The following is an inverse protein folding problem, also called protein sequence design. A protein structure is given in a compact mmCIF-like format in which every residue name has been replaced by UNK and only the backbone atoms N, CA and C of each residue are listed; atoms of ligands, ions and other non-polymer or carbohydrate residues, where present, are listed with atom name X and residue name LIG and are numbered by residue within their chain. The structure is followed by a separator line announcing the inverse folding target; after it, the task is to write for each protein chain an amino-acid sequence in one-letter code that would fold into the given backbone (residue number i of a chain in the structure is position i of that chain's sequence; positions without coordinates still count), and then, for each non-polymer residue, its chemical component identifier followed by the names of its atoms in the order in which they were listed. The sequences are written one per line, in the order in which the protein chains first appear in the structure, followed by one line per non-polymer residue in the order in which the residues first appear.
data_IF_178689829520
#
_entry.id   IF_178689829520
#
_cell.length_a   1.000
_cell.length_b   1.000
_cell.length_c   1.000
_cell.angle_alpha   90.00
_cell.angle_beta   90.00
_cell.angle_gamma   90.00
#
_symmetry.space_group_name_H-M   'P 1'
#
loop_
_entity.id
_entity.type
_entity.pdbx_description
1 polymer ?
#
# COMPACT_ATOMS: atom_id res chain seq x y z
N UNK A 1 -31.68 21.96 7.11
CA UNK A 1 -31.08 21.23 6.06
C UNK A 1 -30.44 20.55 6.44
N UNK A 2 -30.48 18.88 5.72
CA UNK A 2 -29.19 18.10 6.42
C UNK A 2 -28.01 17.94 5.19
N UNK A 3 -27.36 18.81 5.99
CA UNK A 3 -25.53 18.96 5.13
C UNK A 3 -25.55 17.74 4.52
N UNK A 4 -25.00 17.79 3.36
CA UNK A 4 -24.97 17.38 2.64
C UNK A 4 -23.09 16.10 2.93
N UNK A 5 -23.56 15.33 3.23
CA UNK A 5 -21.85 14.33 3.91
C UNK A 5 -20.82 15.06 2.87
N UNK A 6 -19.14 15.23 3.47
CA UNK A 6 -18.16 15.51 3.21
C UNK A 6 -17.89 14.08 2.08
N UNK A 7 -17.51 14.37 0.64
CA UNK A 7 -17.61 13.41 0.00
C UNK A 7 -15.84 12.93 0.03
N UNK A 8 -15.28 11.76 0.12
CA UNK A 8 -14.02 11.11 0.14
C UNK A 8 -14.08 10.19 -0.98
N UNK A 9 -12.77 10.76 -2.41
CA UNK A 9 -12.34 9.64 -3.28
C UNK A 9 -11.44 8.89 -2.67
N UNK A 10 -11.73 7.92 -3.45
CA UNK A 10 -10.29 6.49 -2.98
C UNK A 10 -10.33 6.33 -4.38
N UNK A 11 -9.09 6.65 -4.61
CA UNK A 11 -7.87 5.71 -6.18
C UNK A 11 -7.49 4.38 -5.60
N UNK A 12 -7.51 3.86 -6.40
CA UNK A 12 -6.94 2.67 -6.22
C UNK A 12 -8.02 1.48 -5.89
N UNK A 13 -9.32 1.67 -5.17
CA UNK A 13 -10.19 1.04 -4.13
C UNK A 13 -10.64 -0.13 -5.13
N UNK A 14 -10.43 -0.76 -6.29
CA UNK A 14 -10.49 -2.25 -6.55
C UNK A 14 -9.66 -3.18 -6.13
N UNK A 15 -8.21 -2.26 -5.87
CA UNK A 15 -6.92 -2.69 -4.93
C UNK A 15 -6.67 -3.38 -4.07
N UNK A 16 -5.64 -3.73 -2.85
CA UNK A 16 -5.82 -4.10 -1.82
C UNK A 16 -5.72 -2.53 -1.15
N UNK A 17 -4.65 -1.49 -1.20
CA UNK A 17 -4.73 -0.80 -0.46
C UNK A 17 -6.00 0.43 -0.68
N UNK A 18 -6.82 0.70 -1.50
CA UNK A 18 -8.27 1.47 -1.89
C UNK A 18 -9.07 0.59 -0.80
N UNK A 19 -9.26 -0.73 -1.70
CA UNK A 19 -10.13 -1.26 -1.28
C UNK A 19 -10.06 -1.75 0.51
N UNK A 20 -9.01 -1.66 1.10
CA UNK A 20 -8.90 -1.72 2.75
C UNK A 20 -9.55 -0.95 2.91
N UNK A 21 -9.27 0.86 2.88
CA UNK A 21 -9.73 1.60 3.01
C UNK A 21 -11.57 2.41 2.96
N UNK A 22 -11.84 1.68 1.61
CA UNK A 22 -13.15 2.05 1.22
C UNK A 22 -13.98 0.70 2.56
N UNK A 23 -13.41 -0.36 2.91
CA UNK A 23 -13.70 -1.31 3.81
C UNK A 23 -13.95 -1.08 5.04
N UNK A 24 -12.84 0.02 5.64
CA UNK A 24 -12.91 0.53 6.74
C UNK A 24 -13.92 1.50 6.81
N UNK A 25 -14.03 2.48 6.12
CA UNK A 25 -14.78 3.83 6.13
C UNK A 25 -16.23 3.41 5.77
N UNK A 26 -16.50 2.35 5.24
CA UNK A 26 -17.98 1.65 5.17
C UNK A 26 -18.24 1.14 6.98
N UNK A 27 -17.33 0.50 7.14
CA UNK A 27 -17.79 -0.03 8.85
C UNK A 27 -17.20 0.65 10.03
N UNK A 28 -16.83 2.01 9.94
CA UNK A 28 -16.83 3.02 11.03
C UNK A 28 -17.31 4.50 10.66
N UNK A 29 -17.58 4.51 9.70
CA UNK A 29 -17.84 6.00 8.63
C UNK A 29 -19.14 6.26 8.01
N UNK A 30 -19.53 5.03 7.60
CA UNK A 30 -20.81 5.21 6.57
C UNK A 30 -21.68 6.22 6.73
N UNK A 31 -21.88 6.82 7.86
CA UNK A 31 -22.49 8.31 8.16
C UNK A 31 -22.38 9.15 8.51
N UNK A 32 -20.87 9.35 7.70
CA UNK A 32 -20.05 10.44 8.19
C UNK A 32 -19.79 10.91 6.59
N UNK A 33 -19.29 10.02 5.98
CA UNK A 33 -18.92 10.42 4.51
C UNK A 33 -19.61 9.61 3.55
N UNK A 34 -19.46 10.40 2.46
CA UNK A 34 -20.37 9.78 0.77
C UNK A 34 -18.65 8.96 0.42
N UNK A 35 -18.86 7.63 -0.27
CA UNK A 35 -17.47 7.48 -0.25
C UNK A 35 -17.67 7.35 -1.80
N UNK A 36 -16.29 8.03 -2.63
CA UNK A 36 -15.98 7.88 -4.07
C UNK A 36 -15.53 7.06 -4.91
N UNK A 37 -15.25 5.78 -5.17
CA UNK A 37 -14.53 4.65 -5.24
C UNK A 37 -13.95 5.38 -7.41
N UNK A 38 -12.72 5.71 -7.59
CA UNK A 38 -12.30 5.80 -9.03
C UNK A 38 -11.77 4.70 -9.31
N UNK A 39 -11.94 4.24 -10.57
CA UNK A 39 -11.29 2.97 -11.52
C UNK A 39 -11.24 3.26 -12.80
N UNK A 40 -10.18 2.81 -13.12
CA UNK A 40 -10.28 2.28 -14.99
C UNK A 40 -11.60 1.78 -15.74
N UNK A 41 -12.02 1.15 -14.88
CA UNK A 41 -13.05 0.37 -15.65
C UNK A 41 -14.35 0.06 -14.50
N UNK A 42 -15.03 0.79 -14.47
CA UNK A 42 -16.44 0.82 -13.53
C UNK A 42 -17.34 -0.04 -14.06
N UNK A 43 -17.11 -1.01 -15.07
CA UNK A 43 -17.90 -2.27 -15.38
C UNK A 43 -17.31 -3.96 -14.63
N UNK A 44 -16.06 -3.16 -14.17
CA UNK A 44 -15.58 -4.42 -13.53
C UNK A 44 -16.21 -5.30 -12.83
N UNK A 45 -16.21 -6.51 -12.18
CA UNK A 45 -16.57 -7.10 -11.21
C UNK A 45 -16.52 -6.44 -9.82
N UNK A 46 -15.11 -6.11 -9.70
CA UNK A 46 -14.36 -5.59 -8.24
C UNK A 46 -15.22 -4.19 -8.53
N UNK A 47 -15.34 -3.51 -9.15
CA UNK A 47 -16.19 -1.95 -9.64
C UNK A 47 -17.50 -2.30 -9.14
N UNK A 48 -18.41 -2.91 -9.39
CA UNK A 48 -20.15 -3.52 -9.30
C UNK A 48 -20.38 -4.00 -8.26
N UNK A 49 -19.01 -4.55 -7.04
CA UNK A 49 -19.05 -4.90 -6.22
C UNK A 49 -19.21 -3.75 -4.58
N UNK A 50 -18.66 -2.66 -5.42
CA UNK A 50 -18.51 -1.38 -4.53
C UNK A 50 -19.73 -0.56 -4.79
N UNK A 51 -19.91 -0.44 -5.74
CA UNK A 51 -21.70 -0.23 -6.22
C UNK A 51 -23.02 -0.84 -5.50
N UNK A 52 -22.56 -2.11 -4.85
CA UNK A 52 -23.36 -2.72 -4.36
C UNK A 52 -23.44 -2.29 -2.70
N UNK A 53 -22.24 -1.96 -2.32
CA UNK A 53 -21.85 -1.48 -0.90
C UNK A 53 -22.24 -0.32 -0.86
N UNK A 54 -23.21 0.81 -1.62
CA UNK A 54 -23.56 2.07 -2.16
C UNK A 54 -22.18 2.70 -2.12
N UNK A 55 -21.64 2.23 -2.52
CA UNK A 55 -20.59 3.28 -2.96
C UNK A 55 -20.59 4.07 -4.17
N UNK A 56 -20.20 5.22 -4.38
CA UNK A 56 -20.58 6.10 -5.70
C UNK A 56 -19.07 5.50 -6.38
N UNK A 57 -19.30 5.09 -8.08
CA UNK A 57 -18.17 4.40 -8.60
C UNK A 57 -18.20 5.44 -10.05
N UNK A 58 -17.12 6.14 -9.79
CA UNK A 58 -16.88 6.83 -11.52
C UNK A 58 -15.51 6.21 -12.25
N UNK A 59 -15.57 6.80 -13.36
CA UNK A 59 -14.25 6.71 -13.77
C UNK A 59 -13.06 7.74 -13.63
N UNK A 60 -12.07 6.90 -13.98
CA UNK A 60 -10.97 8.10 -14.11
C UNK A 60 -9.50 7.66 -14.25
N UNK A 61 -8.65 7.92 -14.47
CA UNK A 61 -7.28 7.41 -14.93
C UNK A 61 -5.94 8.37 -14.94
N UNK A 62 -5.21 7.79 -14.00
CA UNK A 62 -4.16 9.13 -13.68
C UNK A 62 -3.48 8.98 -14.72
N UNK A 63 -2.80 8.40 -15.38
CA UNK A 63 -2.33 8.72 -17.39
C UNK A 63 -3.51 9.69 -17.93
N UNK A 64 -4.66 10.12 -18.17
CA UNK A 64 -5.60 11.26 -18.36
C UNK A 64 -6.46 11.60 -17.47
N UNK A 65 -5.42 13.09 -17.51
CA UNK A 65 -5.57 14.18 -16.48
C UNK A 65 -7.19 14.99 -16.92
N UNK A 66 -7.23 14.34 -18.21
CA UNK A 66 -8.73 15.20 -18.01
C UNK A 66 -10.17 14.01 -17.94
N UNK A 67 -9.81 12.99 -17.65
CA UNK A 67 -10.87 11.80 -16.82
C UNK A 67 -11.02 12.08 -15.42
N UNK A 68 -9.89 13.17 -14.70
CA UNK A 68 -9.92 13.45 -13.23
C UNK A 68 -11.16 14.63 -12.96
N UNK A 69 -11.19 15.32 -13.42
CA UNK A 69 -12.48 16.76 -13.20
C UNK A 69 -13.43 15.76 -11.96
N UNK A 70 -14.24 14.66 -13.09
CA UNK A 70 -15.05 14.53 -12.32
C UNK A 70 -14.96 13.26 -11.14
N UNK A 71 -13.56 13.21 -10.96
CA UNK A 71 -13.30 12.15 -9.72
C UNK A 71 -13.53 12.99 -8.39
N UNK A 72 -12.71 14.52 -8.62
CA UNK A 72 -12.72 15.33 -7.53
C UNK A 72 -13.89 16.44 -7.48
N UNK A 73 -14.88 16.84 -8.05
CA UNK A 73 -16.19 17.18 -8.03
C UNK A 73 -16.69 17.19 -6.97
N UNK A 74 -16.78 18.70 -5.91
CA UNK A 74 -17.42 18.64 -4.77
C UNK A 74 -16.40 17.87 -3.86
N UNK A 75 -15.42 17.02 -4.10
CA UNK A 75 -14.37 15.77 -3.13
C UNK A 75 -13.87 17.10 -1.71
N UNK A 76 -14.47 16.26 -0.75
CA UNK A 76 -13.52 16.97 0.42
C UNK A 76 -12.31 17.15 1.03
N UNK A 77 -12.05 15.04 0.56
CA UNK A 77 -10.88 14.35 1.25
C UNK A 77 -10.72 13.06 0.13
N UNK A 78 -9.13 13.23 -0.03
CA UNK A 78 -9.07 12.02 -0.96
C UNK A 78 -7.92 10.97 -0.30
N UNK A 79 -7.82 9.73 -0.22
CA UNK A 79 -7.10 8.76 -0.91
C UNK A 79 -6.49 8.58 -2.23
N UNK A 80 -4.98 8.98 -2.64
CA UNK A 80 -4.45 8.81 -3.25
C UNK A 80 -3.31 7.50 -3.45
N UNK A 81 -2.85 6.52 -4.32
CA UNK A 81 -2.51 6.10 -4.74
C UNK A 81 -2.35 5.51 -6.28
N UNK A 82 -0.84 5.17 -6.19
CA UNK A 82 -0.15 4.88 -7.69
C UNK A 82 0.10 3.49 -7.93
N UNK A 83 0.07 2.53 -8.87
CA UNK A 83 0.83 1.22 -8.86
C UNK A 83 1.57 1.06 -10.03
N UNK A 84 2.72 1.21 -9.69
CA UNK A 84 4.26 1.15 -9.96
C UNK A 84 4.17 -0.59 -11.27
N UNK A 85 3.67 -1.37 -10.62
CA UNK A 85 3.46 -3.13 -10.62
C UNK A 85 2.75 -3.18 -11.72
N UNK A 86 1.82 -2.43 -11.95
CA UNK A 86 0.64 -1.91 -12.96
C UNK A 86 1.43 -2.90 -14.65
N UNK A 87 0.82 -4.13 -14.84
CA UNK A 87 1.47 -5.28 -16.00
C UNK A 87 1.18 -4.64 -17.05
N UNK A 88 0.04 -3.10 -17.60
CA UNK A 88 -0.15 -2.72 -18.76
C UNK A 88 0.13 -1.69 -19.10
N UNK A 89 1.06 -1.46 -18.00
CA UNK A 89 1.93 0.10 -18.09
C UNK A 89 3.74 0.32 -18.41
N UNK A 90 3.85 -1.62 -18.06
CA UNK A 90 5.51 -1.59 -18.39
C UNK A 90 6.08 -0.96 -17.15
N UNK A 91 7.59 -1.34 -16.95
CA UNK A 91 8.44 -0.25 -15.64
C UNK A 91 8.96 0.71 -16.58
N UNK A 92 8.15 1.94 -16.42
CA UNK A 92 8.80 3.17 -17.02
C UNK A 92 8.92 3.95 -15.51
N UNK A 93 9.89 4.13 -15.30
CA UNK A 93 10.59 4.61 -13.44
C UNK A 93 9.57 6.10 -13.60
N UNK A 94 9.38 6.90 -14.04
CA UNK A 94 8.15 8.16 -14.19
C UNK A 94 7.32 7.99 -14.41
N UNK A 95 6.40 6.84 -14.54
CA UNK A 95 5.29 6.55 -14.11
C UNK A 95 4.59 7.00 -12.92
N UNK A 96 4.88 6.36 -11.90
CA UNK A 96 4.52 7.33 -10.47
C UNK A 96 4.82 7.92 -10.14
N UNK A 97 5.38 8.71 -10.54
CA UNK A 97 5.38 10.70 -10.27
C UNK A 97 4.41 11.25 -11.02
N UNK A 98 4.70 10.99 -12.31
CA UNK A 98 3.42 11.52 -13.66
C UNK A 98 2.09 11.55 -12.98
N UNK A 99 1.65 10.68 -12.38
CA UNK A 99 0.32 9.89 -12.38
C UNK A 99 -0.21 10.59 -10.94
N UNK A 100 0.92 9.94 -10.01
CA UNK A 100 1.01 10.99 -8.54
C UNK A 100 0.63 12.51 -8.90
N UNK A 101 1.46 13.22 -9.57
CA UNK A 101 1.44 14.49 -9.99
C UNK A 101 0.03 15.10 -10.88
N UNK A 102 -0.50 14.29 -11.74
CA UNK A 102 -1.61 14.76 -11.87
C UNK A 102 -3.00 14.53 -11.43
N UNK A 103 -2.69 13.31 -10.29
CA UNK A 103 -4.05 13.19 -9.10
C UNK A 103 -3.81 14.72 -8.28
N UNK A 104 -2.75 14.93 -7.67
CA UNK A 104 -2.67 16.02 -6.64
C UNK A 104 -3.06 17.14 -7.54
N UNK A 105 -2.62 17.43 -8.36
CA UNK A 105 -3.08 18.74 -9.71
C UNK A 105 -4.52 18.87 -10.03
N UNK A 106 -5.40 17.48 -10.24
CA UNK A 106 -6.44 17.40 -10.39
C UNK A 106 -7.46 17.76 -9.03
N UNK A 107 -6.72 16.94 -7.90
CA UNK A 107 -7.15 17.43 -6.50
C UNK A 107 -7.25 19.52 -6.15
N UNK A 108 -6.11 19.91 -6.83
CA UNK A 108 -5.97 21.15 -6.17
C UNK A 108 -7.03 22.05 -6.71
N UNK A 109 -6.99 21.75 -8.58
CA UNK A 109 -7.48 21.96 -8.65
C UNK A 109 -9.46 22.02 -8.85
N UNK A 110 -9.41 21.20 -8.41
CA UNK A 110 -11.03 21.16 -8.06
C UNK A 110 -11.60 22.40 -7.05
N UNK A 111 -10.78 22.49 -6.37
CA UNK A 111 -10.74 24.13 -5.28
C UNK A 111 -11.64 23.26 -3.80
N UNK A 112 -12.33 22.81 -3.88
CA UNK A 112 -13.06 21.44 -2.50
C UNK A 112 -12.05 20.85 -2.00
N UNK A 113 -11.20 20.22 -2.42
CA UNK A 113 -10.40 19.06 -1.61
C UNK A 113 -9.43 19.83 -0.11
N UNK A 114 -9.44 19.75 0.49
CA UNK A 114 -9.30 20.26 1.84
C UNK A 114 -7.79 19.01 2.53
N UNK A 115 -7.94 17.79 2.52
CA UNK A 115 -7.33 16.77 2.83
C UNK A 115 -6.88 15.31 1.90
N UNK A 116 -5.94 15.69 1.93
CA UNK A 116 -5.14 14.15 1.23
C UNK A 116 -4.66 13.46 1.87
N UNK A 117 -4.51 12.16 1.68
CA UNK A 117 -4.06 11.23 2.59
C UNK A 117 -3.11 10.26 1.44
N UNK A 118 -2.21 10.38 1.14
CA UNK A 118 -0.90 9.58 0.56
C UNK A 118 -0.26 8.61 0.55
N UNK A 119 -0.72 7.45 -0.33
CA UNK A 119 0.49 6.39 -0.19
C UNK A 119 1.71 6.16 -0.35
N UNK A 120 2.56 6.67 0.28
CA UNK A 120 4.29 7.37 0.02
C UNK A 120 5.01 6.25 0.59
N UNK A 121 6.68 6.03 0.09
CA UNK A 121 7.51 5.38 0.67
C UNK A 121 8.48 6.69 0.75
N UNK A 122 9.61 5.71 1.50
CA UNK A 122 11.23 6.79 1.51
C UNK A 122 11.75 7.22 0.44
N UNK A 123 12.44 8.07 0.49
CA UNK A 123 13.35 8.71 -0.54
C UNK A 123 14.91 7.91 -0.12
N UNK A 124 14.76 6.94 -1.13
CA UNK A 124 16.12 5.96 -1.05
C UNK A 124 17.49 6.62 -1.76
N UNK A 125 16.98 7.10 -2.91
CA UNK A 125 18.61 8.38 -3.22
C UNK A 125 18.99 9.15 -2.06
N UNK A 126 17.91 9.74 -0.76
CA UNK A 126 18.69 10.34 0.00
C UNK A 126 19.47 9.61 1.43
N UNK A 127 18.67 8.27 1.35
CA UNK A 127 19.15 7.36 2.50
C UNK A 127 20.00 6.71 2.24
N UNK A 128 20.08 6.26 1.09
CA UNK A 128 21.59 5.63 0.52
C UNK A 128 22.57 6.64 0.20
N UNK A 129 22.45 7.59 0.28
CA UNK A 129 23.86 8.55 -0.21
C UNK A 129 24.10 9.11 -1.83
N UNK A 130 22.95 8.18 -2.82
CA UNK A 130 22.92 8.30 -3.87
C UNK A 130 23.57 6.67 -4.67
N UNK A 131 23.74 5.72 -3.55
CA UNK A 131 24.16 4.56 -3.71
C UNK A 131 22.91 3.32 -4.58
N UNK A 132 21.84 3.93 -4.20
CA UNK A 132 21.00 2.77 -4.68
C UNK A 132 20.05 3.82 -5.12
N UNK A 133 19.77 3.62 -6.13
CA UNK A 133 18.53 3.98 -7.22
C UNK A 133 17.00 2.74 -7.35
N UNK A 134 16.05 3.26 -6.71
CA UNK A 134 14.67 2.26 -6.41
C UNK A 134 13.47 3.29 -6.87
N UNK A 135 13.44 3.28 -7.96
CA UNK A 135 12.10 4.32 -8.71
C UNK A 135 10.64 4.46 -8.28
N UNK A 136 10.66 2.95 -7.69
CA UNK A 136 8.79 3.01 -7.52
C UNK A 136 8.76 3.42 -5.76
N UNK A 137 9.95 3.80 -5.05
CA UNK A 137 10.28 4.39 -3.64
C UNK A 137 10.21 5.80 -4.08
N UNK A 138 11.60 6.12 -4.31
CA UNK A 138 12.10 7.31 -4.64
C UNK A 138 10.73 8.57 -5.16
N UNK A 139 10.35 7.88 -6.45
CA UNK A 139 8.92 8.60 -7.07
C UNK A 139 7.62 9.05 -6.33
N UNK A 140 7.49 7.75 -5.48
CA UNK A 140 6.53 7.77 -4.36
C UNK A 140 6.62 9.16 -3.60
N UNK A 141 7.71 9.42 -2.89
CA UNK A 141 8.49 10.24 -2.26
C UNK A 141 7.96 11.80 -2.88
N UNK A 142 8.87 11.53 -3.89
CA UNK A 142 8.74 13.11 -5.05
C UNK A 142 6.91 13.23 -4.78
N UNK A 143 6.02 12.59 -5.14
CA UNK A 143 4.80 13.12 -5.05
C UNK A 143 4.57 13.41 -4.10
N UNK A 144 5.05 12.97 -2.71
CA UNK A 144 4.67 13.39 -1.26
C UNK A 144 5.59 14.80 -1.01
N UNK A 145 6.93 15.06 -1.54
CA UNK A 145 7.03 16.39 -1.57
C UNK A 145 6.45 17.29 -2.26
N UNK A 146 6.07 17.21 -3.71
CA UNK A 146 4.95 17.98 -4.29
C UNK A 146 3.59 18.64 -3.65
N UNK A 147 3.23 17.01 -2.83
CA UNK A 147 1.75 18.00 -1.75
C UNK A 147 2.39 18.98 -1.32
N UNK A 148 3.41 18.13 -0.50
CA UNK A 148 4.05 19.30 1.02
C UNK A 148 4.15 20.97 0.04
N UNK A 149 4.55 20.96 -0.79
CA UNK A 149 4.67 21.83 -1.65
C UNK A 149 3.25 22.83 -1.89
N UNK A 150 2.05 22.21 -1.99
CA UNK A 150 0.61 22.73 -2.53
C UNK A 150 0.31 23.64 -1.46
N UNK A 151 0.08 24.94 -1.68
CA UNK A 151 -0.49 26.23 -0.72
C UNK A 151 -1.85 25.79 -0.25
N UNK A 152 -2.02 25.60 0.96
CA UNK A 152 -3.77 25.17 1.41
C UNK A 152 -4.33 24.06 1.36
N UNK A 153 -2.89 22.87 1.04
CA UNK A 153 -3.70 21.22 1.09
C UNK A 153 -2.95 21.00 2.15
N UNK A 154 -3.75 20.25 2.85
CA UNK A 154 -3.16 19.37 4.18
C UNK A 154 -3.29 17.99 3.73
N UNK A 155 -2.26 17.34 4.64
CA UNK A 155 -1.99 16.12 4.30
C UNK A 155 -1.39 15.10 5.25
N UNK A 156 -1.29 13.96 5.41
CA UNK A 156 -1.22 12.58 5.47
C UNK A 156 -0.54 11.58 4.93
N UNK A 157 0.99 10.97 5.31
CA UNK A 157 1.66 10.54 4.31
C UNK A 157 1.71 8.58 5.28
N UNK A 158 1.04 7.96 4.27
CA UNK A 158 1.10 6.85 4.78
C UNK A 158 1.87 5.39 3.81
N UNK A 159 2.81 5.02 4.64
CA UNK A 159 4.10 4.23 4.38
C UNK A 159 3.68 2.59 4.58
N UNK A 160 3.27 2.02 3.70
CA UNK A 160 2.76 0.30 3.53
C UNK A 160 4.00 -0.21 3.89
N UNK A 161 3.77 -1.09 4.81
CA UNK A 161 4.52 -2.00 5.55
C UNK A 161 4.66 -2.51 4.11
N UNK A 162 5.25 -3.92 4.32
CA UNK A 162 5.68 -5.46 3.50
C UNK A 162 4.43 -6.09 3.32
N UNK A 163 3.35 -6.36 2.75
CA UNK A 163 2.01 -7.03 2.36
C UNK A 163 2.32 -8.72 2.93
N UNK A 164 1.82 -9.31 4.19
CA UNK A 164 1.72 -10.49 4.02
C UNK A 164 1.30 -11.25 2.81
N UNK A 165 0.13 -10.67 2.18
CA UNK A 165 -0.06 -11.06 0.85
C UNK A 165 1.14 -11.79 -0.60
N UNK A 166 2.36 -10.57 -0.23
CA UNK A 166 3.62 -11.18 -0.73
C UNK A 166 4.17 -12.40 -0.76
N UNK A 167 3.40 -13.23 0.52
CA UNK A 167 3.80 -14.95 0.51
C UNK A 167 3.60 -15.76 -0.48
N UNK A 168 2.26 -15.37 -1.02
CA UNK A 168 1.38 -16.04 -1.97
C UNK A 168 1.94 -15.51 -3.50
N UNK A 169 1.70 -14.21 -3.35
CA UNK A 169 1.74 -13.61 -5.11
C UNK A 169 2.65 -12.98 -4.99
N UNK A 170 4.02 -13.28 -4.84
CA UNK A 170 5.20 -12.39 -5.18
C UNK A 170 6.34 -13.22 -5.24
N UNK A 171 6.74 -14.06 -5.80
CA UNK A 171 8.03 -15.24 -5.67
C UNK A 171 9.24 -14.79 -5.35
N UNK A 172 9.75 -13.28 -5.94
CA UNK A 172 10.82 -13.06 -6.21
C UNK A 172 11.14 -12.66 -4.45
N UNK A 173 10.00 -12.52 -3.50
CA UNK A 173 10.51 -12.38 -1.70
C UNK A 173 10.24 -14.00 -1.18
N UNK A 174 9.78 -14.46 -1.89
CA UNK A 174 10.32 -15.72 -1.67
C UNK A 174 8.48 -16.60 -1.48
N UNK A 175 8.27 -17.55 -1.97
CA UNK A 175 6.53 -17.67 -2.09
C UNK A 175 7.00 -19.61 -1.85
N UNK A 176 6.02 -19.52 -0.70
CA UNK A 176 6.62 -21.75 -0.42
C UNK A 176 5.75 -22.61 -1.64
N UNK A 177 6.80 -23.37 -2.06
CA UNK A 177 6.19 -24.21 -3.78
C UNK A 177 6.94 -25.24 -3.09
N UNK A 178 6.01 -26.34 -4.21
CA UNK A 178 6.40 -27.56 -3.86
C UNK A 178 7.17 -27.79 -5.29
N UNK A 179 8.32 -28.64 -4.84
CA UNK A 179 9.38 -29.01 -5.64
C UNK A 179 9.69 -30.35 -5.61
N UNK A 180 9.62 -31.49 -6.38
CA UNK A 180 10.25 -32.76 -5.69
C UNK A 180 9.51 -33.27 -4.32
N UNK A 181 8.49 -33.02 -4.31
CA UNK A 181 7.65 -33.64 -3.03
C UNK A 181 8.09 -32.72 -1.58
N UNK A 182 8.89 -31.46 -2.00
CA UNK A 182 9.33 -30.84 -0.46
C UNK A 182 8.83 -29.48 -0.76
N UNK A 183 8.29 -28.77 0.24
CA UNK A 183 8.30 -27.39 0.15
C UNK A 183 9.57 -26.63 0.19
N UNK A 184 9.63 -26.27 -0.97
CA UNK A 184 10.68 -24.73 -0.74
C UNK A 184 10.38 -23.39 -0.71
N UNK A 185 10.74 -22.66 -0.34
CA UNK A 185 11.10 -21.43 -0.49
C UNK A 185 12.01 -20.90 -0.46
N UNK A 186 12.52 -20.29 -1.91
CA UNK A 186 13.49 -19.48 -2.39
C UNK A 186 13.63 -18.02 -2.02
N UNK A 187 14.54 -17.39 -1.35
CA UNK A 187 14.68 -15.84 -1.59
C UNK A 187 16.04 -15.03 -1.38
N UNK A 188 15.68 -13.96 -2.05
CA UNK A 188 17.38 -13.23 -1.66
C UNK A 188 17.43 -12.10 -0.72
N UNK A 189 16.24 -12.58 0.41
CA UNK A 189 16.74 -11.06 1.31
C UNK A 189 17.14 -12.34 2.40
N UNK A 190 18.03 -11.51 3.17
CA UNK A 190 19.09 -12.04 4.19
C UNK A 190 17.74 -12.47 4.92
N UNK A 191 18.45 -13.64 6.17
CA UNK A 191 18.19 -14.55 6.97
C UNK A 191 17.58 -13.31 8.19
N UNK A 192 19.03 -12.03 8.50
CA UNK A 192 18.71 -11.05 9.52
C UNK A 192 18.13 -10.54 9.49
N UNK A 193 17.63 -9.70 8.29
CA UNK A 193 17.03 -8.68 7.63
C UNK A 193 15.16 -9.14 8.34
N UNK A 194 14.97 -7.86 8.89
CA UNK A 194 13.28 -7.66 9.63
C UNK A 194 12.50 -7.32 8.54
N UNK A 195 11.11 -7.83 8.14
CA UNK A 195 10.32 -6.99 7.08
C UNK A 195 8.97 -6.70 8.14
N UNK A 196 8.62 -5.39 7.95
CA UNK A 196 7.88 -4.58 8.84
C UNK A 196 6.25 -4.89 7.98
N UNK A 197 5.81 -6.00 8.47
CA UNK A 197 4.27 -6.64 7.79
C UNK A 197 3.10 -5.93 8.15
N UNK A 198 2.28 -6.07 7.52
CA UNK A 198 1.08 -5.72 7.40
C UNK A 198 -0.35 -6.59 6.31
N UNK A 199 -1.19 -7.10 7.12
CA UNK A 199 -2.21 -7.40 6.24
C UNK A 199 -3.07 -6.60 6.03
N UNK A 200 -2.31 -6.29 4.36
CA UNK A 200 -2.86 -5.19 3.41
C UNK A 200 -4.58 -4.83 3.34
N UNK A 201 -5.10 -5.56 3.40
CA UNK A 201 -6.79 -6.05 3.08
C UNK A 201 -7.38 -6.01 4.47
N UNK A 202 -6.74 -6.41 5.31
CA UNK A 202 -7.55 -6.03 7.06
C UNK A 202 -7.11 -4.63 7.35
N UNK A 203 -5.91 -4.47 7.42
CA UNK A 203 -5.33 -3.50 8.34
C UNK A 203 -5.28 -1.79 7.98
N UNK A 204 -4.44 -1.91 6.57
CA UNK A 204 -4.26 -0.68 5.67
C UNK A 204 -5.33 -0.05 6.20
N UNK A 205 -6.49 0.24 5.74
CA UNK A 205 -7.78 0.99 6.27
C UNK A 205 -7.48 1.23 7.60
N UNK A 206 -7.14 0.64 8.84
CA UNK A 206 -7.32 1.28 10.43
C UNK A 206 -6.23 2.23 10.54
N UNK A 207 -5.76 2.34 9.86
CA UNK A 207 -4.49 3.17 9.41
C UNK A 207 -4.71 4.84 8.91
N UNK A 208 -5.53 4.61 7.89
CA UNK A 208 -5.93 5.36 6.81
C UNK A 208 -7.30 5.92 7.56
N UNK A 209 -7.98 5.33 7.73
CA UNK A 209 -9.85 5.86 8.48
C UNK A 209 -9.62 7.00 9.22
N UNK A 210 -8.73 6.61 10.13
CA UNK A 210 -8.55 7.77 11.26
C UNK A 210 -8.29 9.25 10.54
N UNK A 211 -7.53 8.82 9.70
CA UNK A 211 -7.04 10.55 8.92
C UNK A 211 -7.89 11.50 8.61
N UNK A 212 -9.00 11.38 7.78
CA UNK A 212 -9.65 11.37 7.78
C UNK A 212 -10.78 11.93 9.11
N UNK A 213 -11.08 11.58 9.95
CA UNK A 213 -12.05 11.80 10.74
C UNK A 213 -11.09 13.24 11.88
N UNK A 214 -9.69 12.88 11.78
CA UNK A 214 -9.26 14.09 12.25
C UNK A 214 -8.38 14.59 11.62
N UNK A 215 -8.26 15.29 10.41
CA UNK A 215 -7.28 16.25 9.52
C UNK A 215 -6.22 16.50 10.62
N UNK A 216 -7.17 17.54 11.26
CA UNK A 216 -5.61 18.05 11.76
C UNK A 216 -4.78 18.05 13.16
N UNK A 217 -5.17 16.90 14.04
CA UNK A 217 -4.05 15.93 14.53
C UNK A 217 -2.87 15.47 13.63
N UNK A 218 -3.67 15.24 12.41
CA UNK A 218 -2.65 14.09 11.21
C UNK A 218 -1.85 14.96 10.63
N UNK A 219 -2.21 16.15 9.93
CA UNK A 219 -1.79 17.20 8.70
C UNK A 219 -0.26 17.04 9.26
N UNK A 220 0.15 16.44 7.81
CA UNK A 220 2.30 16.35 7.91
C UNK A 220 2.72 15.54 8.40
N UNK A 221 2.15 14.23 9.07
CA UNK A 221 2.67 13.45 9.43
C UNK A 221 3.04 12.30 8.62
N UNK A 222 4.10 11.64 8.84
CA UNK A 222 4.70 10.31 8.80
C UNK A 222 3.79 9.35 8.92
N UNK A 223 3.09 8.03 8.73
CA UNK A 223 2.52 7.02 9.22
C UNK A 223 3.21 5.77 9.01
N UNK A 224 3.80 5.24 9.12
CA UNK A 224 4.54 3.61 8.97
C UNK A 224 3.27 2.57 9.41
N UNK A 225 2.52 2.14 8.09
CA UNK A 225 1.65 1.26 8.44
C UNK A 225 2.08 -0.02 8.57
N UNK A 226 2.10 -0.44 9.56
CA UNK A 226 2.72 -1.89 9.62
C UNK A 226 2.43 -2.71 11.34
N UNK A 227 2.31 -4.02 10.98
CA UNK A 227 2.27 -4.48 12.28
C UNK A 227 2.79 -4.90 13.51
N UNK A 228 3.83 -5.58 12.83
CA UNK A 228 5.06 -6.22 13.54
C UNK A 228 6.33 -6.41 12.17
N UNK A 229 7.50 -6.59 13.18
CA UNK A 229 8.63 -7.09 12.36
C UNK A 229 8.92 -8.31 12.44
N UNK A 230 9.06 -9.24 11.26
CA UNK A 230 9.33 -10.80 11.20
C UNK A 230 10.23 -11.18 9.40
N UNK A 231 11.51 -12.12 10.31
CA UNK A 231 12.39 -11.99 9.25
C UNK A 231 12.00 -13.39 8.58
N UNK A 232 12.24 -13.82 7.33
CA UNK A 232 11.99 -14.98 6.38
C UNK A 232 11.80 -15.53 6.98
N UNK A 233 12.68 -16.45 8.10
CA UNK A 233 13.00 -17.91 9.18
C UNK A 233 11.95 -17.45 9.52
N UNK A 234 11.37 -16.71 10.30
CA UNK A 234 10.47 -16.49 11.76
C UNK A 234 9.09 -16.90 10.51
N UNK A 235 8.62 -16.19 9.60
CA UNK A 235 7.32 -16.97 8.81
C UNK A 235 7.54 -18.18 8.37
N UNK A 236 8.95 -18.92 8.16
CA UNK A 236 8.88 -20.09 7.66
C UNK A 236 8.38 -20.62 8.94
N UNK A 237 8.83 -20.21 9.89
CA UNK A 237 8.67 -20.96 11.22
C UNK A 237 7.22 -21.04 11.82
N UNK A 238 6.77 -19.97 11.77
CA UNK A 238 5.18 -19.33 11.76
C UNK A 238 4.04 -20.55 11.13
N UNK A 239 4.78 -20.39 9.21
CA UNK A 239 4.01 -21.42 8.63
C UNK A 239 3.92 -23.15 9.01
N UNK A 240 5.00 -23.46 9.31
CA UNK A 240 5.22 -24.53 9.58
C UNK A 240 4.68 -25.35 11.25
N UNK A 241 4.42 -24.43 11.54
CA UNK A 241 3.85 -24.90 12.90
C UNK A 241 2.45 -24.96 12.78
N UNK A 242 1.85 -24.19 11.88
CA UNK A 242 0.55 -24.28 11.49
C UNK A 242 -0.05 -24.96 10.53
N UNK A 243 1.04 -25.18 9.22
CA UNK A 243 0.52 -26.27 8.40
C UNK A 243 1.03 -27.55 8.36
N UNK A 244 1.89 -27.54 9.85
CA UNK A 244 2.38 -29.04 9.83
C UNK A 244 3.93 -29.41 8.73
N UNK A 245 3.49 -28.37 7.70
CA UNK A 245 4.24 -29.21 6.42
C UNK A 245 5.74 -28.30 6.77
N UNK A 246 6.96 -28.87 6.81
CA UNK A 246 8.15 -28.62 6.88
C UNK A 246 8.76 -27.47 5.30
N UNK A 247 9.59 -26.52 5.49
CA UNK A 247 9.63 -25.86 4.67
C UNK A 247 11.21 -26.01 4.29
N UNK A 248 11.88 -26.31 3.39
CA UNK A 248 13.57 -25.71 2.72
C UNK A 248 13.58 -24.53 2.69
N UNK A 249 13.99 -23.68 3.69
CA UNK A 249 14.31 -22.09 3.09
C UNK A 249 15.71 -22.31 2.14
N UNK A 250 16.17 -21.67 1.12
CA UNK A 250 17.28 -21.70 0.16
C UNK A 250 17.28 -20.31 -0.16
N UNK A 251 18.86 -19.52 0.36
CA UNK A 251 18.97 -18.41 -0.28
C UNK A 251 19.61 -18.54 -1.61
N UNK A 252 18.85 -17.15 -2.73
CA UNK A 252 19.44 -17.35 -3.99
C UNK A 252 19.99 -16.01 -4.00
N UNK A 253 20.65 -15.51 -5.29
CA UNK A 253 21.96 -14.61 -5.31
C UNK A 253 20.81 -13.37 -5.91
N UNK A 254 20.90 -12.74 -5.48
CA UNK A 254 20.43 -11.44 -5.96
C UNK A 254 20.28 -11.53 -7.17
N UNK A 255 21.00 -10.99 -7.41
CA UNK A 255 21.44 -11.05 -9.18
C UNK A 255 20.34 -12.53 -10.20
N UNK A 256 19.96 -13.17 -9.23
CA UNK A 256 18.99 -14.51 -10.11
C UNK A 256 17.77 -13.56 -10.23
N UNK A 257 17.42 -13.02 -9.72
CA UNK A 257 15.73 -12.08 -9.64
C UNK A 257 15.95 -11.40 -10.94
N UNK A 258 14.54 -12.09 -12.27
CA UNK A 258 14.52 -10.93 -12.97
C UNK A 258 13.89 -10.20 -13.80
N UNK A 259 13.68 -9.27 -12.56
CA UNK A 259 13.39 -7.65 -12.50
C UNK A 259 14.58 -6.50 -11.90
N UNK A 260 15.05 -5.95 -12.48
CA UNK A 260 16.17 -4.86 -11.94
C UNK A 260 15.73 -4.55 -10.90
N UNK A 261 14.13 -3.92 -10.51
CA UNK A 261 13.60 -3.18 -9.28
C UNK A 261 14.16 -3.90 -8.53
N UNK A 262 12.98 -4.55 -8.65
CA UNK A 262 13.64 -6.02 -7.52
C UNK A 262 14.83 -6.45 -6.96
N UNK A 263 15.85 -6.61 -7.52
CA UNK A 263 16.60 -6.75 -7.88
C UNK A 263 17.10 -5.34 -6.38
N UNK A 264 16.76 -4.51 -7.00
CA UNK A 264 17.39 -3.09 -6.40
C UNK A 264 16.57 -3.05 -4.99
N UNK A 265 15.16 -3.48 -5.06
CA UNK A 265 14.40 -3.39 -3.68
C UNK A 265 14.96 -4.54 -2.85
N UNK A 266 15.33 -5.48 -3.27
CA UNK A 266 15.85 -6.60 -2.28
C UNK A 266 17.33 -6.27 -1.84
N UNK A 267 18.01 -5.23 -2.40
CA UNK A 267 19.28 -4.45 -2.53
C UNK A 267 18.37 -3.30 -0.63
N UNK A 268 17.96 -2.97 -1.22
CA UNK A 268 17.65 -1.85 -0.20
C UNK A 268 17.64 -2.64 1.25
N UNK A 269 16.12 -3.45 0.96
CA UNK A 269 16.14 -4.17 2.06
C UNK A 269 17.61 -4.98 3.10
N UNK A 270 17.77 -5.79 2.12
CA UNK A 270 19.77 -6.26 3.04
C UNK A 270 20.67 -5.50 3.56
N UNK A 271 20.32 -4.10 2.98
CA UNK A 271 21.69 -2.79 3.25
C UNK A 271 20.78 -1.58 4.28
N UNK A 272 19.98 -1.54 3.89
CA UNK A 272 19.64 -0.22 4.69
C UNK A 272 17.76 -0.40 5.82
N UNK A 273 17.40 -1.91 5.50
CA UNK A 273 16.09 -1.83 6.03
C UNK A 273 14.92 -1.47 5.26
N UNK A 274 13.38 -2.44 5.19
CA UNK A 274 12.50 -1.63 4.43
C UNK A 274 11.68 -0.35 4.74
N UNK A 275 12.04 0.18 5.93
CA UNK A 275 12.28 1.61 6.27
C UNK A 275 13.07 2.14 6.79
N UNK A 276 14.21 2.05 6.52
CA UNK A 276 16.12 2.51 6.53
C UNK A 276 15.95 3.19 7.73
N UNK A 277 15.55 1.51 8.80
CA UNK A 277 15.86 1.71 10.60
C UNK A 277 15.16 2.90 10.98
N UNK A 278 13.89 3.09 10.02
CA UNK A 278 12.69 3.61 10.99
C UNK A 278 11.89 3.04 11.91
N UNK A 279 11.63 2.93 12.99
CA UNK A 279 10.31 1.94 13.44
C UNK A 279 9.17 2.34 13.26
N UNK A 280 8.44 1.28 13.83
CA UNK A 280 7.08 1.58 13.27
C UNK A 280 6.28 1.78 15.04
N UNK A 281 6.75 1.71 16.13
CA UNK A 281 5.86 2.19 17.33
C UNK A 281 5.24 3.14 17.40
N UNK A 282 5.98 4.12 16.84
CA UNK A 282 5.58 5.53 17.30
C UNK A 282 4.04 5.72 16.56
N UNK A 283 4.04 5.04 14.93
CA UNK A 283 3.25 5.21 14.36
C UNK A 283 1.93 4.53 15.23
N UNK A 284 2.31 2.94 15.58
CA UNK A 284 0.77 2.22 16.22
C UNK A 284 0.80 3.21 17.87
N UNK A 285 1.20 3.41 18.15
CA UNK A 285 0.79 4.81 19.55
C UNK A 285 -0.23 5.89 18.88
N UNK A 286 -0.45 6.29 17.93
CA UNK A 286 -1.14 6.87 16.66
C UNK A 286 -2.78 6.19 17.35
N UNK A 287 -2.70 4.83 17.22
CA UNK A 287 -3.62 3.99 17.44
C UNK A 287 -3.92 3.19 18.63
N UNK A 288 -4.49 3.61 19.31
CA UNK A 288 -4.24 3.17 20.98
C UNK A 288 -5.47 1.83 20.86
N UNK A 289 -6.42 1.83 20.41
CA UNK A 289 -7.92 1.64 20.20
C UNK A 289 -8.05 0.55 19.04
N UNK A 290 -7.09 0.80 18.53
CA UNK A 290 -7.43 -0.24 17.30
C UNK A 290 -6.49 -1.73 17.44
N UNK A 291 -7.48 -3.30 16.80
CA UNK A 291 -6.39 -4.03 17.22
C UNK A 291 -6.11 -4.80 15.39
N UNK A 292 -4.87 -4.73 15.82
CA UNK A 292 -4.17 -4.99 14.63
C UNK A 292 -3.93 -6.36 14.35
N UNK A 293 -3.85 -6.72 13.16
CA UNK A 293 -3.62 -8.20 13.06
C UNK A 293 -2.40 -8.86 12.88
N UNK A 294 -1.64 -9.89 12.72
CA UNK A 294 -0.54 -10.61 12.45
C UNK A 294 -0.41 -11.14 11.44
N UNK A 295 0.88 -11.66 10.98
CA UNK A 295 1.01 -12.77 10.15
C UNK A 295 0.84 -14.07 10.11
N UNK A 296 0.44 -14.51 11.35
CA UNK A 296 -0.17 -15.53 11.79
C UNK A 296 -1.51 -15.68 11.80
N UNK A 297 -2.10 -14.32 11.95
CA UNK A 297 -4.06 -14.36 11.70
C UNK A 297 -4.26 -14.34 10.84
N UNK A 298 -3.20 -14.09 9.72
CA UNK A 298 -3.58 -13.55 8.05
C UNK A 298 -3.19 -15.13 7.48
N UNK A 299 -2.39 -15.67 7.77
CA UNK A 299 -2.42 -17.33 7.57
C UNK A 299 -3.35 -17.55 7.70
N UNK A 300 -3.92 -18.07 9.33
CA UNK A 300 -5.17 -18.56 9.63
C UNK A 300 -6.12 -18.09 8.67
N UNK A 301 -6.55 -17.27 8.69
CA UNK A 301 -7.83 -16.65 7.95
C UNK A 301 -7.64 -16.73 6.27
N UNK A 302 -6.58 -17.00 5.57
CA UNK A 302 -6.65 -17.27 4.55
C UNK A 302 -6.27 -18.98 4.21
N UNK A 303 -6.06 -19.53 5.01
CA UNK A 303 -5.82 -21.06 4.65
C UNK A 303 -5.08 -21.61 3.33
N UNK A 304 -3.25 -20.81 3.90
CA UNK A 304 -2.39 -21.29 2.92
C UNK A 304 -2.24 -22.49 2.56
N UNK A 305 -1.96 -22.84 1.41
CA UNK A 305 -1.36 -23.69 0.92
C UNK A 305 -0.07 -23.57 -0.20
N UNK A 306 1.07 -24.61 0.23
CA UNK A 306 2.09 -24.15 -1.08
C UNK A 306 1.59 -24.16 -2.79
N UNK A 307 2.45 -23.33 -3.23
CA UNK A 307 1.74 -23.59 -4.53
C UNK A 307 2.16 -24.57 -5.62
N UNK A 308 1.71 -25.60 -6.42
CA UNK A 308 2.16 -26.54 -7.20
C UNK A 308 2.99 -25.73 -8.29
N UNK A 309 4.35 -26.64 -8.33
CA UNK A 309 5.20 -25.86 -9.12
C UNK A 309 4.59 -26.84 -10.57
#
# INVERSE_FOLDING_TARGET
MTSQQPIIVVFGATGYQGGSVVNRLLSTSRHQYHLRAVTRNPQSSAARKLAEKGVEVVYGDANKPESLSAAFDGAWGAFLVTNFWDPNQGLDPETDFVQGKNLVDAAVHSGTVKFVVWSSLHDIDKASGGTLSVPHYTNKYRVEEYIRAQPGLQAAFVYAGFYAQNWVNFPPFGVPTVKEDKVVLETAVRADVALPLIDIEEDFGKFVAPLFADPARFNGLDILAATEYLTVPQMVHIYERLSGTQVHLKRIDVSTVPVPELQATINLFNRYGYYVGELIEPSLALYPSEAFGSFESWLKRVGFKPHQS
#
